data_IF_392297421475
#
_entry.id   IF_392297421475
#
_cell.length_a   1.000
_cell.length_b   1.000
_cell.length_c   1.000
_cell.angle_alpha   90.00
_cell.angle_beta   90.00
_cell.angle_gamma   90.00
#
_symmetry.space_group_name_H-M   'P 1'
#
loop_
_entity.id
_entity.type
_entity.pdbx_description
1 polymer ?
#
# COMPACT_ATOMS: atom_id res chain seq x y z
N UNK A 1 -11.30 16.01 38.00
CA UNK A 1 -12.52 14.81 37.31
C UNK A 1 -12.11 14.79 35.83
N UNK A 2 -10.86 14.14 35.45
CA UNK A 2 -9.86 13.25 34.40
C UNK A 2 -9.97 12.32 34.37
N UNK A 3 -10.83 11.70 33.80
CA UNK A 3 -10.78 10.47 33.39
C UNK A 3 -10.20 10.03 32.10
N UNK A 4 -10.25 8.54 31.94
CA UNK A 4 -9.85 7.44 31.14
C UNK A 4 -9.90 7.95 29.63
N UNK A 5 -11.38 8.42 29.29
CA UNK A 5 -10.82 9.06 27.93
C UNK A 5 -10.03 9.84 27.31
N UNK A 6 -8.99 10.69 28.20
CA UNK A 6 -7.72 11.24 28.07
C UNK A 6 -6.59 10.37 27.06
N UNK A 7 -7.06 9.09 27.92
CA UNK A 7 -6.10 7.99 27.66
C UNK A 7 -6.61 7.40 26.07
N UNK A 8 -7.87 7.37 25.62
CA UNK A 8 -8.20 6.74 24.43
C UNK A 8 -8.36 7.90 23.24
N UNK A 9 -8.00 9.13 23.82
CA UNK A 9 -7.58 10.07 22.77
C UNK A 9 -6.30 10.07 22.16
N UNK A 10 -5.56 10.12 23.43
CA UNK A 10 -4.08 9.89 23.15
C UNK A 10 -3.90 8.40 22.21
N UNK A 11 -4.62 7.21 22.49
CA UNK A 11 -3.99 6.12 21.87
C UNK A 11 -4.70 6.40 20.43
N UNK A 12 -5.46 7.49 20.18
CA UNK A 12 -6.31 7.68 18.68
C UNK A 12 -5.50 8.54 17.77
N UNK A 13 -4.89 9.59 18.73
CA UNK A 13 -3.74 10.25 17.46
C UNK A 13 -2.24 9.46 17.77
N UNK A 14 -1.84 8.76 19.01
CA UNK A 14 -0.60 7.88 18.41
C UNK A 14 -0.88 6.53 17.41
N UNK A 15 -1.95 6.17 17.05
CA UNK A 15 -2.19 5.33 16.07
C UNK A 15 -2.68 5.70 14.87
N UNK A 16 -3.13 7.07 14.63
CA UNK A 16 -3.03 7.40 12.80
C UNK A 16 -1.59 7.45 12.46
N UNK A 17 -0.10 7.21 13.48
CA UNK A 17 0.99 7.26 12.83
C UNK A 17 1.65 5.74 12.64
N UNK A 18 0.86 4.68 13.36
CA UNK A 18 1.08 3.08 13.67
C UNK A 18 0.59 2.45 12.57
N UNK A 19 -0.80 3.05 12.11
CA UNK A 19 -1.88 2.26 11.31
C UNK A 19 -0.81 2.46 9.99
N UNK A 20 -0.10 3.34 9.92
CA UNK A 20 0.54 3.22 8.25
C UNK A 20 2.13 3.20 8.19
N UNK A 21 2.85 3.19 9.33
CA UNK A 21 4.15 3.42 9.46
C UNK A 21 4.72 1.72 10.22
N UNK A 22 3.94 1.05 10.53
CA UNK A 22 4.58 -0.31 10.89
C UNK A 22 4.49 -1.65 9.44
N UNK A 23 5.53 -0.87 8.80
CA UNK A 23 5.59 -1.70 7.30
C UNK A 23 7.03 -3.21 8.15
N UNK A 24 6.70 -4.10 8.73
CA UNK A 24 7.06 -4.88 9.52
C UNK A 24 6.33 -6.13 8.18
N UNK A 25 7.37 -6.65 7.15
CA UNK A 25 8.37 -7.42 7.12
C UNK A 25 8.71 -7.63 5.52
N UNK A 26 10.31 -7.90 5.22
CA UNK A 26 10.88 -8.33 4.24
C UNK A 26 10.82 -7.80 3.35
N UNK A 27 12.51 -6.70 3.02
CA UNK A 27 12.94 -6.49 1.61
C UNK A 27 12.21 -7.63 0.25
N UNK A 28 11.82 -6.52 -0.42
CA UNK A 28 10.73 -7.59 -1.62
C UNK A 28 9.13 -7.61 -2.33
N UNK A 29 8.93 -6.83 -1.23
CA UNK A 29 6.88 -7.08 -1.44
C UNK A 29 7.17 -5.26 -2.06
N UNK A 30 6.18 -4.98 -2.75
CA UNK A 30 5.60 -3.18 -2.71
C UNK A 30 4.93 -3.02 -1.55
N UNK A 31 4.75 -1.52 -1.61
CA UNK A 31 4.06 -0.96 -0.36
C UNK A 31 2.45 -1.62 -0.80
N UNK A 32 1.44 -1.41 0.64
CA UNK A 32 -0.02 -1.78 0.80
C UNK A 32 -0.43 -0.70 -0.44
N UNK A 33 -1.30 -1.92 -1.45
CA UNK A 33 -1.84 -0.74 -2.76
C UNK A 33 -1.03 -0.65 -4.35
N UNK A 34 0.11 -1.18 -3.90
CA UNK A 34 1.08 -1.30 -5.22
C UNK A 34 0.95 -2.56 -5.45
N UNK A 35 0.91 -3.13 -7.27
CA UNK A 35 1.41 -4.54 -8.27
C UNK A 35 2.84 -4.37 -8.07
N UNK A 36 3.50 -5.25 -8.04
CA UNK A 36 5.03 -5.89 -8.59
C UNK A 36 5.07 -5.95 -9.85
N UNK A 37 5.55 -5.57 -10.75
CA UNK A 37 5.75 -5.86 -12.14
C UNK A 37 6.92 -7.04 -12.11
N UNK A 38 6.88 -7.56 -13.50
CA UNK A 38 7.89 -8.61 -13.68
C UNK A 38 9.50 -8.39 -13.54
N UNK A 39 9.94 -6.95 -13.88
CA UNK A 39 10.77 -6.75 -14.10
C UNK A 39 11.14 -5.81 -12.42
N UNK A 40 10.46 -6.32 -11.55
CA UNK A 40 10.75 -5.90 -9.80
C UNK A 40 10.01 -4.13 -9.52
N UNK A 41 9.33 -3.44 -10.60
CA UNK A 41 8.84 -1.92 -10.44
C UNK A 41 8.13 -2.44 -9.87
N UNK A 42 7.55 -1.24 -8.69
CA UNK A 42 6.53 -1.31 -8.24
C UNK A 42 5.33 -0.02 -8.92
N UNK A 43 4.12 -0.24 -8.71
CA UNK A 43 3.36 0.95 -9.73
C UNK A 43 1.67 0.70 -8.72
N UNK A 44 1.36 2.08 -8.83
CA UNK A 44 -0.47 1.81 -8.08
C UNK A 44 -1.14 0.46 -8.49
N UNK A 45 -1.76 -0.16 -7.36
CA UNK A 45 -2.52 -1.39 -8.01
C UNK A 45 -3.65 -1.06 -9.21
N UNK A 46 -4.28 0.77 -9.09
CA UNK A 46 -5.10 1.23 -10.16
C UNK A 46 -4.86 1.41 -11.83
N UNK A 47 -3.42 1.18 -11.50
CA UNK A 47 -2.53 1.08 -13.17
C UNK A 47 -2.84 -0.39 -13.94
N UNK A 48 -3.22 -1.23 -13.05
CA UNK A 48 -3.17 -2.46 -13.21
C UNK A 48 -4.19 -2.55 -14.28
N UNK A 49 -4.67 -3.02 -15.74
CA UNK A 49 -5.14 -3.21 -17.09
C UNK A 49 -5.71 -1.81 -17.03
N UNK A 50 -5.27 -0.84 -17.13
CA UNK A 50 -6.02 0.35 -17.57
C UNK A 50 -5.47 1.23 -18.90
N UNK A 51 -5.17 -0.23 -19.84
CA UNK A 51 -4.66 -0.02 -21.29
C UNK A 51 -2.99 1.14 -21.49
N UNK A 52 -2.62 1.46 -20.57
CA UNK A 52 -1.43 1.90 -20.50
C UNK A 52 -0.29 0.71 -20.04
N UNK A 53 0.77 0.98 -20.89
CA UNK A 53 2.22 0.56 -20.35
C UNK A 53 3.18 0.98 -18.84
N UNK A 54 2.63 0.89 -17.59
CA UNK A 54 3.38 1.57 -16.37
C UNK A 54 4.27 0.67 -15.98
N UNK A 55 4.37 -0.61 -16.33
CA UNK A 55 5.40 -1.30 -15.80
C UNK A 55 6.49 -1.57 -16.37
N UNK A 56 6.70 -0.58 -17.94
CA UNK A 56 7.60 -0.53 -18.73
C UNK A 56 8.24 -2.12 -19.15
N UNK A 57 6.98 -3.01 -18.99
CA UNK A 57 7.20 -4.54 -19.52
C UNK A 57 6.06 -4.87 -19.72
N UNK A 58 5.27 -4.15 -19.84
CA UNK A 58 3.40 -4.60 -20.13
C UNK A 58 3.48 -5.47 -19.06
N UNK A 59 3.80 -5.55 -17.99
CA UNK A 59 3.26 -7.24 -17.17
C UNK A 59 2.00 -6.52 -15.96
N UNK A 60 1.86 -5.51 -16.05
CA UNK A 60 0.31 -4.92 -15.62
C UNK A 60 -0.46 -5.09 -16.41
N UNK A 61 -0.23 -5.47 -17.92
CA UNK A 61 -1.68 -5.17 -19.06
C UNK A 61 -1.97 -6.86 -19.59
N UNK A 62 -0.98 -7.82 -18.23
CA UNK A 62 -1.25 -8.62 -19.00
C UNK A 62 -1.71 -9.72 -17.41
N UNK A 63 -2.88 -10.77 -18.20
CA UNK A 63 -3.98 -11.46 -17.84
C UNK A 63 -5.40 -10.63 -16.87
N UNK A 64 -4.98 -9.35 -17.56
CA UNK A 64 -6.54 -8.79 -17.72
C UNK A 64 -7.85 -9.21 -18.01
N UNK A 65 -9.09 -9.82 -17.24
CA UNK A 65 -10.00 -10.51 -17.90
C UNK A 65 -11.32 -9.13 -18.42
N UNK A 66 -10.72 -8.99 -19.55
CA UNK A 66 -12.08 -7.70 -20.41
C UNK A 66 -13.57 -8.32 -20.05
#
# INVERSE_FOLDING_TARGET
MWTEVGKLVLLHLLLMELHCARGTTTETECEVGQFQCKNGRCIPTLWRCDDDDDCSDSSDEENCRK
#
